data_IF_072718447843
#
_entry.id   IF_072718447843
#
_cell.length_a   1.000
_cell.length_b   1.000
_cell.length_c   1.000
_cell.angle_alpha   90.00
_cell.angle_beta   90.00
_cell.angle_gamma   90.00
#
_symmetry.space_group_name_H-M   'P 1'
#
loop_
_entity.id
_entity.type
_entity.pdbx_description
1 polymer ?
#
# COMPACT_ATOMS: atom_id res chain seq x y z
N UNK A 1 -68.22 -0.32 25.19
CA UNK A 1 -67.12 0.07 23.72
C UNK A 1 -65.94 0.40 24.45
N UNK A 2 -65.10 -0.82 24.52
CA UNK A 2 -64.47 -0.99 25.56
C UNK A 2 -63.16 -1.79 24.69
N UNK A 3 -62.12 -1.26 24.11
CA UNK A 3 -60.58 -1.38 24.05
C UNK A 3 -59.64 -1.64 25.37
N UNK A 4 -58.87 -2.64 24.81
CA UNK A 4 -57.52 -3.23 25.48
C UNK A 4 -56.76 -2.76 25.80
N UNK A 5 -56.21 -2.71 27.21
CA UNK A 5 -54.54 -2.38 27.44
C UNK A 5 -53.66 -3.33 26.99
N UNK A 6 -52.47 -3.05 26.01
CA UNK A 6 -51.74 -4.61 26.08
C UNK A 6 -50.52 -4.45 27.18
N UNK A 7 -50.48 -5.77 27.94
CA UNK A 7 -49.42 -5.84 28.70
C UNK A 7 -47.90 -4.86 28.52
N UNK A 8 -47.27 -5.56 29.03
CA UNK A 8 -46.26 -5.92 29.49
C UNK A 8 -45.79 -7.29 29.34
N UNK A 9 -45.10 -7.78 28.22
CA UNK A 9 -44.00 -9.04 27.99
C UNK A 9 -42.95 -9.11 27.74
N UNK A 10 -41.76 -9.39 28.24
CA UNK A 10 -40.39 -9.50 27.87
C UNK A 10 -40.19 -10.57 26.62
N UNK A 11 -39.98 -10.00 25.64
CA UNK A 11 -39.29 -10.70 24.69
C UNK A 11 -37.61 -10.21 24.23
N UNK A 12 -36.91 -10.18 24.92
CA UNK A 12 -35.34 -10.41 24.54
C UNK A 12 -34.95 -11.66 23.22
N UNK A 13 -34.67 -10.84 22.66
CA UNK A 13 -33.57 -10.63 21.28
C UNK A 13 -33.89 -10.11 20.08
N UNK A 14 -32.42 -9.94 19.66
CA UNK A 14 -32.28 -9.26 18.60
C UNK A 14 -32.68 -8.64 17.68
N UNK A 15 -32.20 -7.42 17.30
CA UNK A 15 -32.20 -6.92 15.78
C UNK A 15 -31.38 -5.44 15.91
N UNK A 16 -30.64 -5.36 14.93
CA UNK A 16 -29.71 -3.96 14.64
C UNK A 16 -28.86 -3.54 15.81
N UNK A 17 -27.49 -4.72 15.75
CA UNK A 17 -25.80 -4.45 16.47
C UNK A 17 -25.44 -3.56 15.54
N UNK A 18 -25.37 -2.71 16.49
CA UNK A 18 -24.14 -1.46 16.09
C UNK A 18 -23.42 -1.16 17.42
N UNK A 19 -22.75 -2.13 17.49
CA UNK A 19 -21.39 -2.12 18.56
C UNK A 19 -20.64 -2.97 18.07
N UNK A 20 -19.60 -2.40 17.41
CA UNK A 20 -18.17 -3.23 17.05
C UNK A 20 -17.71 -2.62 15.84
N UNK A 21 -17.44 -1.72 15.16
CA UNK A 21 -16.95 -1.58 14.59
C UNK A 21 -16.23 0.48 14.67
N UNK A 22 -17.33 1.13 15.20
CA UNK A 22 -16.51 2.46 15.44
C UNK A 22 -15.72 2.52 16.85
N UNK A 23 -16.11 1.43 18.06
CA UNK A 23 -15.17 1.29 19.20
C UNK A 23 -13.61 0.73 18.39
N UNK A 24 -13.68 -0.04 17.61
CA UNK A 24 -12.36 -0.38 17.38
C UNK A 24 -11.36 0.65 16.31
N UNK A 25 -11.93 1.24 15.67
CA UNK A 25 -11.91 2.39 15.24
C UNK A 25 -10.76 3.50 16.20
N UNK A 26 -11.97 4.28 17.08
CA UNK A 26 -11.58 5.03 18.56
C UNK A 26 -10.23 4.26 19.20
N UNK A 27 -10.03 3.57 19.33
CA UNK A 27 -9.18 2.94 20.72
C UNK A 27 -7.90 2.70 19.78
N UNK A 28 -8.15 2.30 18.13
CA UNK A 28 -7.07 2.37 17.34
C UNK A 28 -6.22 3.19 17.11
N UNK A 29 -6.95 4.45 17.02
CA UNK A 29 -6.09 5.77 17.26
C UNK A 29 -5.54 6.36 18.15
N UNK A 30 -6.46 6.27 19.76
CA UNK A 30 -5.50 6.14 20.60
C UNK A 30 -4.46 5.43 20.57
N UNK A 31 -4.18 4.24 20.68
CA UNK A 31 -3.27 3.56 20.65
C UNK A 31 -2.13 4.07 19.92
N UNK A 32 -2.25 4.02 18.22
CA UNK A 32 -1.65 4.24 16.93
C UNK A 32 -0.65 6.02 17.35
N UNK A 33 -1.02 6.80 18.28
CA UNK A 33 -1.28 8.08 18.92
C UNK A 33 0.32 7.88 20.15
N UNK A 34 0.34 6.87 20.63
CA UNK A 34 1.75 6.73 21.63
C UNK A 34 2.78 6.17 20.67
N UNK A 35 2.51 5.95 19.86
CA UNK A 35 3.42 4.95 18.82
C UNK A 35 4.49 6.33 18.16
N UNK A 36 5.92 6.83 18.55
CA UNK A 36 6.22 7.83 17.84
C UNK A 36 6.47 7.70 16.17
N UNK A 37 6.85 8.58 15.35
CA UNK A 37 6.38 8.21 13.95
C UNK A 37 7.52 7.78 13.14
N UNK A 38 8.98 7.73 13.77
CA UNK A 38 9.79 7.19 13.43
C UNK A 38 10.17 5.40 13.44
N UNK A 39 8.92 5.57 15.07
CA UNK A 39 8.91 3.39 15.34
C UNK A 39 8.09 3.29 14.36
N UNK A 40 6.70 4.05 14.54
CA UNK A 40 5.85 3.34 13.52
C UNK A 40 6.56 3.23 12.09
N UNK A 41 7.49 4.01 11.47
CA UNK A 41 8.13 3.74 10.76
C UNK A 41 8.95 2.47 10.03
N UNK A 42 9.59 2.41 11.31
CA UNK A 42 10.97 1.01 11.62
C UNK A 42 9.62 -0.35 11.97
N UNK A 43 8.55 0.29 12.49
CA UNK A 43 7.85 -1.02 12.68
C UNK A 43 6.96 -2.01 11.27
N UNK A 44 7.33 -1.11 10.10
CA UNK A 44 6.55 -1.78 8.49
C UNK A 44 7.22 -1.89 8.11
N UNK A 45 7.42 -3.15 8.03
CA UNK A 45 8.31 -4.26 6.82
C UNK A 45 7.55 -4.19 5.44
N UNK A 46 8.48 -4.18 4.52
CA UNK A 46 7.65 -4.21 3.49
C UNK A 46 8.65 -5.85 2.86
N UNK A 47 7.77 -6.21 2.37
CA UNK A 47 8.59 -7.56 1.07
C UNK A 47 7.62 -7.19 -0.44
N UNK A 48 8.89 -7.55 -1.13
CA UNK A 48 8.24 -7.05 -2.99
C UNK A 48 8.85 -8.45 -3.29
N UNK A 49 8.01 -9.26 -3.77
CA UNK A 49 8.16 -10.73 -4.74
C UNK A 49 7.53 -10.40 -5.72
N UNK A 50 8.63 -10.60 -7.19
CA UNK A 50 8.46 -11.22 -8.41
C UNK A 50 7.70 -12.38 -8.81
N UNK A 51 7.06 -12.63 -9.58
CA UNK A 51 6.34 -13.72 -10.66
C UNK A 51 7.72 -14.46 -10.64
N UNK A 52 8.66 -14.09 -11.68
CA UNK A 52 10.08 -14.80 -12.09
C UNK A 52 10.93 -13.89 -11.78
N UNK A 53 12.28 -14.43 -12.18
CA UNK A 53 13.55 -13.37 -12.09
C UNK A 53 13.85 -13.01 -13.61
N UNK A 54 13.33 -13.83 -14.89
CA UNK A 54 13.61 -13.05 -15.90
C UNK A 54 12.49 -13.00 -16.71
N UNK A 55 12.13 -12.28 -17.59
CA UNK A 55 11.27 -11.51 -18.24
C UNK A 55 11.50 -11.18 -19.90
N UNK A 56 10.60 -12.05 -20.62
CA UNK A 56 10.81 -11.17 -22.00
C UNK A 56 10.82 -9.55 -22.18
N UNK A 57 11.33 -9.11 -23.58
CA UNK A 57 11.00 -7.44 -23.93
C UNK A 57 9.56 -7.81 -23.94
N UNK A 58 8.75 -6.27 -23.51
CA UNK A 58 7.38 -6.63 -23.75
C UNK A 58 6.42 -7.41 -22.69
N UNK A 59 7.42 -7.95 -21.92
CA UNK A 59 6.40 -9.34 -21.24
C UNK A 59 5.82 -8.20 -19.65
N UNK A 60 4.48 -8.49 -19.47
CA UNK A 60 4.12 -8.28 -17.84
C UNK A 60 4.37 -8.56 -17.45
N UNK A 61 5.13 -7.96 -15.98
CA UNK A 61 5.59 -8.12 -14.94
C UNK A 61 4.94 -8.20 -13.77
N UNK A 62 4.58 -9.37 -13.20
CA UNK A 62 3.36 -9.29 -12.31
C UNK A 62 4.67 -9.58 -10.76
N UNK A 63 4.06 -8.27 -9.57
CA UNK A 63 4.77 -8.44 -8.29
C UNK A 63 3.84 -8.18 -7.14
N UNK A 64 4.34 -8.98 -5.90
CA UNK A 64 3.37 -8.73 -5.06
C UNK A 64 3.76 -7.81 -3.85
N UNK A 65 3.58 -6.72 -3.05
CA UNK A 65 3.52 -6.52 -2.38
C UNK A 65 3.10 -6.61 -0.53
N UNK A 66 3.62 -6.83 0.20
CA UNK A 66 2.95 -7.15 1.42
C UNK A 66 3.74 -6.17 2.15
N UNK A 67 2.90 -5.16 3.28
CA UNK A 67 3.16 -4.16 4.11
C UNK A 67 3.04 -4.60 5.46
N UNK A 68 3.90 -4.70 6.46
CA UNK A 68 3.35 -6.08 7.47
C UNK A 68 4.00 -4.99 8.84
N UNK A 69 3.02 -4.66 9.86
CA UNK A 69 2.89 -4.15 11.24
C UNK A 69 4.14 -5.79 12.05
N UNK A 70 4.99 -5.17 12.36
CA UNK A 70 5.54 -5.85 13.26
C UNK A 70 5.60 -6.02 14.67
N UNK A 71 4.81 -4.87 14.94
CA UNK A 71 4.58 -4.68 16.20
C UNK A 71 2.89 -5.52 16.58
N UNK A 72 2.05 -6.01 17.68
CA UNK A 72 1.44 -6.09 18.60
C UNK A 72 0.38 -5.38 18.52
N UNK A 73 0.78 -3.81 18.32
CA UNK A 73 0.20 -2.72 18.94
C UNK A 73 -0.19 -2.02 17.39
N UNK A 74 -2.04 -1.28 17.03
CA UNK A 74 -1.80 -0.14 16.00
C UNK A 74 0.14 0.91 15.48
N UNK A 75 0.46 1.12 14.71
CA UNK A 75 0.69 2.06 14.11
C UNK A 75 -0.02 2.75 12.95
N UNK A 76 0.43 4.24 13.23
CA UNK A 76 -0.15 5.45 11.88
C UNK A 76 1.60 5.83 11.54
N UNK A 77 1.50 5.51 10.00
CA UNK A 77 2.55 6.12 8.87
C UNK A 77 2.17 7.20 8.52
N UNK A 78 2.11 9.04 8.76
CA UNK A 78 1.46 9.87 7.65
C UNK A 78 2.37 10.30 6.81
N UNK A 79 1.59 10.51 5.71
CA UNK A 79 2.48 10.73 4.25
C UNK A 79 2.17 12.40 3.83
N UNK A 80 2.48 13.09 3.50
CA UNK A 80 2.70 14.00 3.41
C UNK A 80 1.36 14.51 1.73
N UNK A 81 1.04 13.55 0.76
CA UNK A 81 0.33 13.48 -0.11
C UNK A 81 -0.94 12.15 0.61
N UNK A 82 -1.58 12.57 -0.73
CA UNK A 82 -2.98 11.45 -0.74
C UNK A 82 -2.37 10.06 -1.19
N UNK A 83 -1.20 9.91 -1.40
CA UNK A 83 -0.44 8.13 -1.92
C UNK A 83 0.16 7.89 -0.72
N UNK A 84 0.09 6.54 -0.43
CA UNK A 84 0.03 6.32 0.92
C UNK A 84 1.55 5.74 1.04
N UNK A 85 1.69 4.98 -0.76
CA UNK A 85 2.73 3.88 -1.03
C UNK A 85 3.32 3.85 -2.78
N UNK A 86 4.03 3.34 -3.21
CA UNK A 86 4.42 3.51 -4.54
C UNK A 86 5.65 2.27 -4.98
N UNK A 87 6.06 2.46 -6.27
CA UNK A 87 6.80 1.43 -6.45
C UNK A 87 7.46 1.97 -7.77
N UNK A 88 8.66 1.96 -8.01
CA UNK A 88 9.29 2.01 -9.28
C UNK A 88 10.46 1.15 -9.83
N UNK A 89 10.35 2.02 -10.98
CA UNK A 89 11.88 1.16 -11.55
C UNK A 89 13.04 2.11 -11.89
N UNK A 90 13.74 1.27 -11.54
CA UNK A 90 15.14 1.57 -11.43
C UNK A 90 14.71 3.52 -10.73
N UNK A 91 14.24 3.67 -9.86
CA UNK A 91 13.56 5.01 -9.47
C UNK A 91 12.85 5.58 -10.04
N UNK A 92 12.30 5.56 -11.45
CA UNK A 92 10.83 5.91 -12.32
C UNK A 92 9.99 5.41 -11.71
N UNK A 93 9.15 6.33 -11.31
CA UNK A 93 7.73 6.00 -10.11
C UNK A 93 6.51 5.75 -11.17
N UNK A 94 6.40 4.40 -10.83
CA UNK A 94 5.01 3.77 -11.30
C UNK A 94 5.86 3.21 -12.97
N UNK A 95 7.00 2.93 -13.15
CA UNK A 95 7.91 3.13 -14.36
C UNK A 95 7.64 4.30 -15.57
N UNK A 96 7.38 5.37 -14.68
CA UNK A 96 7.15 6.67 -15.40
C UNK A 96 7.92 7.63 -14.79
N UNK A 97 8.50 8.36 -15.70
CA UNK A 97 9.49 9.32 -15.23
C UNK A 97 8.65 10.54 -15.30
N UNK A 98 7.58 10.67 -15.21
CA UNK A 98 6.24 11.95 -14.82
C UNK A 98 6.31 11.95 -13.72
N UNK A 99 6.24 13.54 -12.96
CA UNK A 99 6.34 13.48 -11.64
C UNK A 99 4.77 13.63 -11.43
N UNK A 100 4.16 12.95 -11.59
CA UNK A 100 2.48 12.27 -11.51
C UNK A 100 2.28 13.44 -10.05
N UNK A 101 1.48 14.61 -10.16
CA UNK A 101 0.89 15.53 -9.27
C UNK A 101 -0.42 14.87 -8.46
N UNK A 102 0.26 14.44 -7.39
CA UNK A 102 -0.78 13.67 -6.37
C UNK A 102 -1.09 15.12 -5.34
N UNK A 103 -2.67 15.64 -5.39
CA UNK A 103 -3.33 16.26 -4.47
C UNK A 103 -2.18 16.56 -2.97
N UNK A 104 -1.93 18.01 -2.93
CA UNK A 104 -1.29 18.49 -1.59
C UNK A 104 -2.30 18.01 -0.26
N UNK A 105 -2.80 17.11 -0.23
CA UNK A 105 -3.43 16.37 1.42
C UNK A 105 -2.82 15.61 1.44
N UNK A 106 -2.33 15.42 2.97
CA UNK A 106 -1.57 14.70 3.79
C UNK A 106 -2.87 13.85 4.13
N UNK A 107 -2.39 11.93 4.01
CA UNK A 107 -2.87 10.89 4.34
C UNK A 107 -1.90 10.42 5.49
N UNK A 108 -2.66 9.30 5.89
CA UNK A 108 -2.21 8.30 6.87
C UNK A 108 -2.25 7.11 6.30
N UNK A 109 -1.08 6.23 6.45
CA UNK A 109 -1.35 4.42 6.42
C UNK A 109 -1.54 4.22 7.42
N UNK A 110 -2.96 3.51 7.57
CA UNK A 110 -2.70 2.46 9.22
C UNK A 110 -2.95 1.03 9.33
N UNK A 111 -2.25 0.55 10.34
CA UNK A 111 -2.26 -0.69 10.57
C UNK A 111 -2.84 -1.52 11.88
N UNK A 112 -3.40 -1.94 11.99
CA UNK A 112 -3.66 -2.79 13.17
C UNK A 112 -2.75 -3.99 13.95
N UNK A 113 -2.67 -4.15 15.03
CA UNK A 113 -1.67 -4.78 15.38
C UNK A 113 -1.24 -6.19 14.68
N UNK A 114 -0.13 -6.38 14.27
CA UNK A 114 0.11 -7.45 13.35
C UNK A 114 -0.34 -7.86 12.16
N UNK A 115 -1.33 -6.16 11.70
CA UNK A 115 -1.80 -6.43 10.68
C UNK A 115 -0.87 -6.56 9.32
N UNK A 116 -0.83 -7.48 8.23
CA UNK A 116 -0.63 -7.21 6.99
C UNK A 116 -1.90 -7.00 5.94
N UNK A 117 -0.96 -6.25 5.02
CA UNK A 117 -1.57 -5.76 3.54
C UNK A 117 -0.95 -6.08 2.67
N UNK A 118 -1.52 -6.62 1.37
CA UNK A 118 -1.19 -7.34 0.11
C UNK A 118 -1.76 -6.45 -0.71
N UNK A 119 -0.90 -6.33 -1.98
CA UNK A 119 -0.92 -5.87 -3.05
C UNK A 119 -0.32 -6.44 -4.06
N UNK A 120 -1.24 -6.40 -5.37
CA UNK A 120 -0.46 -7.44 -6.45
C UNK A 120 -1.00 -6.36 -7.46
N UNK A 121 0.43 -5.75 -8.29
CA UNK A 121 0.78 -4.93 -9.10
C UNK A 121 1.03 -5.83 -10.14
N UNK A 122 0.51 -5.47 -11.26
CA UNK A 122 1.20 -5.53 -13.11
C UNK A 122 1.58 -4.51 -13.71
N UNK A 123 2.86 -4.73 -13.99
CA UNK A 123 3.96 -3.39 -14.72
C UNK A 123 3.59 -4.35 -16.02
N UNK A 124 3.08 -3.53 -17.18
CA UNK A 124 2.97 -3.73 -18.45
C UNK A 124 4.42 -4.34 -19.55
N UNK A 125 5.66 -3.74 -18.88
CA UNK A 125 6.65 -4.38 -19.07
C UNK A 125 7.19 -2.83 -20.32
N UNK A 126 6.59 -1.82 -19.97
CA UNK A 126 7.03 -0.45 -20.79
C UNK A 126 7.20 0.97 -19.76
N UNK A 127 8.20 1.95 -20.44
CA UNK A 127 8.76 2.74 -19.21
C UNK A 127 7.44 3.59 -20.16
N UNK A 128 6.92 4.51 -19.67
CA UNK A 128 6.48 6.13 -19.72
C UNK A 128 7.37 7.18 -19.68
N UNK A 129 8.08 7.21 -20.77
CA UNK A 129 9.01 8.81 -20.93
C UNK A 129 8.23 9.83 -21.49
N UNK A 130 8.71 10.95 -20.82
CA UNK A 130 7.87 12.44 -21.04
C UNK A 130 8.98 13.10 -21.33
N UNK A 131 9.02 13.39 -22.90
CA UNK A 131 10.10 14.37 -23.76
C UNK A 131 9.71 15.19 -24.21
N UNK A 132 9.97 16.73 -24.17
CA UNK A 132 9.09 17.78 -24.72
C UNK A 132 7.65 18.04 -24.38
N UNK A 133 7.33 17.24 -23.37
CA UNK A 133 5.61 17.34 -22.73
C UNK A 133 4.94 16.41 -23.77
N UNK A 134 6.10 15.36 -24.87
CA UNK A 134 4.96 14.21 -25.37
C UNK A 134 5.05 12.95 -24.57
N UNK A 135 4.09 12.16 -23.94
CA UNK A 135 4.54 10.87 -23.46
C UNK A 135 4.74 10.01 -24.46
N UNK A 136 5.76 9.10 -24.21
CA UNK A 136 6.23 8.01 -24.99
C UNK A 136 6.22 6.66 -24.32
N UNK A 137 6.11 5.68 -24.74
CA UNK A 137 5.65 4.07 -24.17
C UNK A 137 6.82 3.44 -24.84
N UNK A 138 8.00 3.29 -24.19
CA UNK A 138 9.32 2.72 -25.25
C UNK A 138 9.45 1.33 -24.08
N UNK A 139 10.00 0.24 -24.63
CA UNK A 139 10.49 -1.05 -24.48
C UNK A 139 11.71 -0.91 -23.80
N UNK A 140 11.77 -0.98 -22.65
CA UNK A 140 13.38 -1.34 -21.84
C UNK A 140 14.39 -1.96 -22.40
N UNK A 141 15.64 -1.68 -22.66
CA UNK A 141 16.48 -2.25 -23.07
C UNK A 141 17.02 -3.50 -22.30
N UNK A 142 17.49 -4.52 -22.99
CA UNK A 142 17.65 -5.99 -22.02
C UNK A 142 18.86 -5.77 -21.08
N UNK A 143 18.58 -6.16 -20.19
CA UNK A 143 19.33 -6.09 -18.64
C UNK A 143 18.88 -5.92 -17.56
N UNK A 144 19.07 -5.47 -16.33
CA UNK A 144 18.91 -6.28 -15.08
C UNK A 144 18.30 -4.52 -14.51
N UNK A 145 17.10 -4.97 -13.80
CA UNK A 145 16.00 -3.61 -13.40
C UNK A 145 15.71 -3.46 -11.92
N UNK A 146 15.75 -3.02 -11.36
CA UNK A 146 14.79 -2.72 -9.67
C UNK A 146 13.92 -2.76 -9.40
N UNK A 147 13.09 -3.69 -9.47
CA UNK A 147 11.49 -2.79 -8.73
C UNK A 147 11.42 -2.84 -7.55
N UNK A 148 10.87 -1.57 -6.81
CA UNK A 148 11.04 -1.23 -5.35
C UNK A 148 9.54 -0.87 -5.09
N UNK A 149 9.49 -1.06 -3.78
CA UNK A 149 8.11 -0.91 -3.01
C UNK A 149 8.50 0.30 -1.81
N UNK A 150 7.62 0.66 -1.96
CA UNK A 150 7.67 1.53 -0.27
C UNK A 150 7.18 2.51 -0.04
N UNK A 151 6.72 2.94 1.65
CA UNK A 151 5.66 3.63 1.68
C UNK A 151 5.77 5.23 1.38
N UNK A 152 5.09 5.97 1.07
CA UNK A 152 5.57 7.54 0.71
C UNK A 152 6.06 8.17 1.67
N UNK A 153 6.73 8.47 2.84
CA UNK A 153 6.79 9.20 4.00
C UNK A 153 7.41 10.39 2.94
N UNK A 154 7.89 11.54 4.32
CA UNK A 154 8.32 12.73 3.57
C UNK A 154 9.36 13.11 3.84
N UNK A 155 10.24 11.79 5.19
CA UNK A 155 11.13 11.71 4.65
C UNK A 155 11.96 10.47 4.29
N UNK A 156 12.90 10.23 3.49
CA UNK A 156 13.62 8.82 2.75
C UNK A 156 14.16 8.19 3.83
N UNK A 157 14.79 8.98 5.02
CA UNK A 157 15.85 8.81 5.99
C UNK A 157 15.04 7.83 6.45
N UNK A 158 15.21 6.32 6.62
CA UNK A 158 14.68 5.00 7.14
C UNK A 158 13.08 4.92 6.71
N UNK A 159 13.28 4.98 5.22
CA UNK A 159 11.50 4.78 4.60
C UNK A 159 11.29 3.12 4.18
N UNK A 160 10.26 2.93 4.90
CA UNK A 160 10.08 1.25 4.70
C UNK A 160 10.35 1.38 3.28
N UNK A 161 10.94 0.06 2.80
CA UNK A 161 11.15 -0.06 1.16
C UNK A 161 11.63 -1.34 1.71
N UNK A 162 11.96 -2.12 0.13
CA UNK A 162 11.92 -3.22 -0.46
C UNK A 162 11.70 -3.35 -1.94
N UNK A 163 13.15 -4.27 -2.57
CA UNK A 163 13.67 -4.33 -3.70
C UNK A 163 13.83 -5.36 -3.98
N UNK A 164 12.98 -6.25 -5.33
CA UNK A 164 13.46 -7.00 -6.45
C UNK A 164 14.07 -6.67 -7.62
N UNK A 165 15.20 -7.29 -7.69
CA UNK A 165 16.12 -7.32 -9.31
C UNK A 165 15.54 -8.53 -9.88
N UNK A 166 15.38 -8.00 -11.06
CA UNK A 166 14.78 -8.92 -12.59
C UNK A 166 15.42 -9.06 -13.63
N UNK A 167 15.23 -9.72 -14.24
CA UNK A 167 16.26 -9.32 -16.34
C UNK A 167 15.10 -9.40 -17.07
N UNK A 168 14.99 -8.30 -17.77
CA UNK A 168 14.58 -7.93 -18.33
C UNK A 168 16.06 -8.42 -20.22
N UNK A 169 15.37 -9.64 -20.86
CA UNK A 169 15.95 -10.34 -22.15
C UNK A 169 15.46 -11.60 -22.43
N UNK A 170 16.31 -12.05 -23.88
CA UNK A 170 15.83 -13.47 -24.15
C UNK A 170 16.73 -14.26 -23.19
N UNK A 171 15.79 -15.55 -22.96
CA UNK A 171 16.54 -16.36 -21.87
C UNK A 171 17.45 -17.03 -22.90
N UNK A 172 18.72 -16.98 -22.72
CA UNK A 172 20.11 -17.96 -23.83
C UNK A 172 20.17 -18.95 -23.22
N UNK A 173 19.54 -19.80 -23.65
CA UNK A 173 20.04 -21.34 -22.80
C UNK A 173 21.21 -21.80 -24.03
#
# INVERSE_FOLDING_TARGET
>A
MVGPQPSHDTDVDDEFGLESEDSRYTVTTFLSALVPTALARRAIAISLETEQAVYEPDESVEFTVEFTNRLPVPVAVPTPRQRRWGWTVDGDLEASDERRFTRDRPSTFRFGGGERKRVTVTWNGRLERVEEGVHESVVPEPGEYEIRAFIATRETRHQPSDAATIRIGRDTD
#
